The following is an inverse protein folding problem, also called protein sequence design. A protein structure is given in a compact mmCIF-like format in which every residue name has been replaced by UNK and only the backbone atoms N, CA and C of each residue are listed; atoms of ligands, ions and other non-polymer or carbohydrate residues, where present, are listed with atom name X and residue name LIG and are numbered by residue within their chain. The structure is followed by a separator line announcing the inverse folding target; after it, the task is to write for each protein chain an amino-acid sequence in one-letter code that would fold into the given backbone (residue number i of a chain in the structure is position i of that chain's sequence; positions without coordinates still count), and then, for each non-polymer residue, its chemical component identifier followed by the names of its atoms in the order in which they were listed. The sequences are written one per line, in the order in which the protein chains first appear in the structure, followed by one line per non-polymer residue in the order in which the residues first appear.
data_IF_962218908048
#
_entry.id   IF_962218908048
#
_cell.length_a   1.000
_cell.length_b   1.000
_cell.length_c   1.000
_cell.angle_alpha   90.00
_cell.angle_beta   90.00
_cell.angle_gamma   90.00
#
_symmetry.space_group_name_H-M   'P 1'
#
loop_
_entity.id
_entity.type
_entity.pdbx_description
1 polymer ?
#
# COMPACT_ATOMS: atom_id res chain seq x y z
N UNK A 1 -6.57 4.12 7.04
CA UNK A 1 -5.51 3.57 6.90
C UNK A 1 -4.29 3.71 7.75
N UNK A 2 -4.25 4.55 8.88
CA UNK A 2 -3.68 4.80 10.33
C UNK A 2 -3.09 3.33 10.58
N UNK A 3 -3.80 2.50 11.14
CA UNK A 3 -4.24 1.51 11.80
C UNK A 3 -3.00 0.09 10.85
N UNK A 4 -2.88 0.20 9.24
CA UNK A 4 -2.31 -0.69 8.95
C UNK A 4 -1.14 -0.60 9.32
N UNK A 5 0.17 -0.01 9.18
CA UNK A 5 1.53 0.52 9.70
C UNK A 5 1.70 0.52 11.33
N UNK A 6 0.39 0.72 11.72
CA UNK A 6 0.70 1.15 13.44
C UNK A 6 1.16 0.24 13.76
N UNK A 7 1.63 -0.98 14.12
CA UNK A 7 2.92 -1.87 14.54
C UNK A 7 3.55 -2.14 13.79
N UNK A 8 3.96 -1.73 12.64
CA UNK A 8 4.85 -1.84 11.99
C UNK A 8 6.32 -0.31 12.59
N UNK A 9 5.46 0.33 12.78
CA UNK A 9 6.02 1.64 12.84
C UNK A 9 6.37 1.95 14.64
N UNK A 10 6.50 0.97 15.17
CA UNK A 10 6.58 0.92 16.59
C UNK A 10 7.63 -0.28 16.58
N UNK A 11 8.01 -0.90 15.38
CA UNK A 11 8.71 -2.61 15.85
C UNK A 11 9.93 -2.34 16.85
N UNK A 12 10.99 -1.44 16.90
CA UNK A 12 11.96 -1.33 17.91
C UNK A 12 11.28 -1.26 19.24
N UNK A 13 10.64 -0.77 20.09
CA UNK A 13 9.96 -0.73 20.82
C UNK A 13 9.15 -1.90 21.29
N UNK A 14 8.71 -2.53 19.91
CA UNK A 14 7.81 -4.02 20.20
C UNK A 14 8.89 -5.03 20.47
N UNK A 15 10.04 -4.73 19.89
CA UNK A 15 11.47 -6.27 20.04
C UNK A 15 11.95 -6.11 21.70
N UNK A 16 11.54 -4.60 22.31
CA UNK A 16 12.23 -4.54 23.30
C UNK A 16 11.51 -5.15 24.23
N UNK A 17 10.37 -4.62 24.30
CA UNK A 17 9.09 -5.26 25.32
C UNK A 17 8.75 -6.44 25.16
N UNK A 18 8.92 -7.44 23.73
CA UNK A 18 8.31 -8.80 23.58
C UNK A 18 8.85 -9.91 23.30
N UNK A 19 10.87 -9.42 22.89
CA UNK A 19 12.10 -10.19 22.77
C UNK A 19 11.56 -10.80 21.02
N UNK A 20 11.01 -10.13 20.05
CA UNK A 20 10.64 -10.21 19.02
C UNK A 20 11.65 -10.87 18.14
N UNK A 21 11.67 -11.62 16.76
CA UNK A 21 12.57 -12.20 16.41
C UNK A 21 12.33 -11.49 14.91
N UNK A 22 13.26 -11.63 14.09
CA UNK A 22 13.03 -10.60 12.82
C UNK A 22 11.83 -11.42 12.00
N UNK A 23 11.53 -13.06 12.46
CA UNK A 23 10.41 -13.17 11.66
C UNK A 23 9.12 -12.31 12.43
N UNK A 24 8.90 -12.72 13.67
CA UNK A 24 7.95 -11.92 14.49
C UNK A 24 7.63 -10.55 13.48
N UNK A 25 8.77 -9.70 13.76
CA UNK A 25 8.45 -8.45 13.08
C UNK A 25 8.10 -8.30 11.93
N UNK A 26 8.03 -9.56 10.80
CA UNK A 26 7.63 -9.36 9.49
C UNK A 26 5.93 -10.02 9.46
N UNK A 27 5.42 -10.50 10.33
CA UNK A 27 4.07 -11.33 10.89
C UNK A 27 3.80 -10.54 11.19
N UNK A 28 4.09 -9.31 12.08
CA UNK A 28 3.04 -7.59 12.41
C UNK A 28 2.53 -7.02 11.31
N UNK A 29 3.63 -6.74 10.15
CA UNK A 29 2.54 -6.57 9.05
C UNK A 29 1.96 -8.11 8.09
N UNK A 30 2.43 -8.59 7.61
CA UNK A 30 1.82 -10.07 7.33
C UNK A 30 0.84 -10.12 7.36
N UNK A 31 0.37 -10.12 8.50
CA UNK A 31 -1.09 -10.95 9.48
C UNK A 31 -2.41 -9.72 9.33
N UNK A 32 -1.66 -8.64 8.85
CA UNK A 32 -2.90 -7.39 8.03
C UNK A 32 -2.92 -7.91 6.60
N UNK A 33 -1.73 -7.80 6.34
CA UNK A 33 -2.32 -8.29 4.56
C UNK A 33 -3.03 -9.69 4.37
N UNK A 34 -2.54 -10.60 4.67
CA UNK A 34 -3.41 -11.63 4.44
C UNK A 34 -4.62 -11.39 5.23
N UNK A 35 -5.01 -11.26 6.28
CA UNK A 35 -6.58 -10.52 6.33
C UNK A 35 -7.13 -9.80 5.39
N UNK A 36 -6.46 -8.51 5.10
CA UNK A 36 -6.87 -8.12 3.84
C UNK A 36 -6.67 -8.46 2.55
N UNK A 37 -6.55 -9.37 2.34
CA UNK A 37 -6.90 -10.18 1.07
C UNK A 37 -8.13 -11.21 1.89
N UNK A 38 -8.33 -12.17 2.69
CA UNK A 38 -9.06 -12.78 2.76
C UNK A 38 -10.53 -12.03 3.16
N UNK A 39 -10.32 -10.56 3.79
CA UNK A 39 -11.79 -9.66 3.56
C UNK A 39 -11.93 -9.22 2.48
N UNK A 40 -10.88 -9.48 1.80
CA UNK A 40 -11.24 -8.66 -0.23
C UNK A 40 -12.14 -9.61 -0.72
N UNK A 41 -11.50 -10.78 -1.19
CA UNK A 41 -12.32 -12.05 -1.17
C UNK A 41 -13.79 -12.25 -0.92
N UNK A 42 -13.67 -12.01 0.99
CA UNK A 42 -15.12 -12.57 1.30
C UNK A 42 -16.09 -11.27 0.93
N UNK A 43 -15.53 -10.03 1.11
CA UNK A 43 -16.38 -8.91 0.81
C UNK A 43 -17.26 -9.46 -1.15
N UNK A 44 -15.85 -9.82 -1.54
CA UNK A 44 -16.09 -9.65 -3.44
C UNK A 44 -17.17 -11.00 -3.71
N UNK A 45 -17.16 -11.85 -3.00
CA UNK A 45 -18.07 -13.19 -2.83
C UNK A 45 -18.81 -12.89 -2.51
N UNK A 46 -19.26 -12.33 -1.41
CA UNK A 46 -20.72 -12.11 -1.02
C UNK A 46 -21.29 -10.99 -1.20
N UNK A 47 -20.49 -10.74 -2.43
CA UNK A 47 -20.95 -9.00 -2.80
C UNK A 47 -21.24 -7.91 -1.80
N UNK A 48 -20.72 -7.94 -0.87
CA UNK A 48 -21.07 -6.81 0.06
C UNK A 48 -20.69 -5.18 -0.36
N UNK A 49 -20.42 -5.42 -0.85
CA UNK A 49 -20.08 -3.49 -1.34
C UNK A 49 -21.46 -3.07 -2.24
N UNK A 50 -22.18 -3.97 -2.62
CA UNK A 50 -23.83 -3.90 -3.79
C UNK A 50 -24.55 -4.48 -2.85
N UNK A 51 -24.40 -4.52 -1.67
CA UNK A 51 -25.75 -4.95 -0.92
C UNK A 51 -25.80 -4.15 0.16
N UNK A 52 -24.75 -3.27 0.77
CA UNK A 52 -24.99 -2.83 1.89
C UNK A 52 -24.46 -1.06 1.10
N UNK A 53 -24.91 0.20 1.36
CA UNK A 53 -24.36 1.06 0.70
C UNK A 53 -23.02 1.83 1.37
N UNK A 54 -22.32 1.92 0.21
CA UNK A 54 -20.85 2.43 0.45
C UNK A 54 -20.34 3.20 1.67
N UNK A 55 -20.72 4.12 2.17
CA UNK A 55 -20.75 5.14 3.48
C UNK A 55 -21.10 3.54 4.68
N UNK A 56 -21.31 3.16 5.11
CA UNK A 56 -22.17 2.50 6.00
C UNK A 56 -21.30 0.94 6.11
N UNK A 57 -20.54 0.43 4.69
CA UNK A 57 -19.52 -0.67 5.11
C UNK A 57 -18.53 -0.36 5.49
N UNK A 58 -18.10 1.39 4.94
CA UNK A 58 -16.97 1.72 4.87
C UNK A 58 -16.57 2.18 6.34
N UNK A 59 -17.61 3.15 6.87
CA UNK A 59 -17.65 3.46 8.40
C UNK A 59 -17.82 1.89 9.07
N UNK A 60 -18.87 1.06 9.16
CA UNK A 60 -18.67 -0.28 10.31
C UNK A 60 -17.17 -0.73 10.27
N UNK A 61 -16.82 -1.30 8.61
CA UNK A 61 -15.04 -1.46 8.43
C UNK A 61 -13.98 -0.47 9.28
N UNK A 62 -14.13 0.36 9.02
CA UNK A 62 -13.39 1.65 9.46
C UNK A 62 -13.37 1.69 11.06
N UNK A 63 -14.69 1.26 12.00
CA UNK A 63 -14.62 1.36 13.38
C UNK A 63 -14.20 -0.31 14.12
N UNK A 64 -14.88 -1.28 13.00
CA UNK A 64 -13.91 -2.81 13.51
C UNK A 64 -12.44 -2.35 13.64
N UNK A 65 -12.15 -2.16 12.56
CA UNK A 65 -10.12 -2.19 12.16
C UNK A 65 -9.71 -0.79 13.26
N UNK A 66 -10.46 0.03 13.71
CA UNK A 66 -9.85 0.76 14.56
C UNK A 66 -9.59 0.11 16.28
N UNK A 67 -11.29 -0.40 16.33
CA UNK A 67 -11.17 -1.06 17.72
C UNK A 67 -10.52 -2.23 17.97
N UNK A 68 -10.13 -3.22 16.64
CA UNK A 68 -9.02 -4.07 16.55
C UNK A 68 -7.69 -3.74 16.83
N UNK A 69 -7.71 -2.52 16.55
CA UNK A 69 -6.06 -2.40 16.72
C UNK A 69 -6.07 -1.13 18.61
N UNK A 70 -7.08 -0.96 18.95
CA UNK A 70 -7.03 -0.35 20.35
C UNK A 70 -7.30 -1.68 21.17
N UNK A 71 -7.43 -2.63 21.24
CA UNK A 71 -7.74 -4.00 21.67
C UNK A 71 -5.86 -4.51 22.14
N UNK A 72 -5.03 -4.15 20.96
CA UNK A 72 -3.78 -4.79 20.70
C UNK A 72 -2.91 -4.62 22.48
N UNK A 73 -2.95 -2.99 22.85
CA UNK A 73 -1.92 -2.63 24.04
C UNK A 73 -3.15 -3.56 25.12
N UNK A 74 -4.05 -4.35 25.05
CA UNK A 74 -4.93 -4.87 25.86
C UNK A 74 -4.55 -6.43 25.84
N UNK A 75 -4.01 -6.93 24.89
CA UNK A 75 -4.09 -8.40 24.83
C UNK A 75 -2.45 -9.16 25.21
N UNK A 76 -2.25 -8.20 25.94
CA UNK A 76 -0.61 -8.51 27.01
C UNK A 76 0.29 -9.05 26.16
N UNK A 77 0.77 -10.09 26.64
CA UNK A 77 2.23 -10.62 26.43
C UNK A 77 2.22 -11.88 25.08
N UNK A 78 0.89 -11.73 24.93
CA UNK A 78 -0.14 -13.06 23.75
C UNK A 78 0.37 -12.64 22.20
N UNK A 79 1.75 -12.71 21.80
CA UNK A 79 1.91 -12.17 20.27
C UNK A 79 0.84 -13.19 19.64
N UNK A 80 0.62 -14.38 19.45
CA UNK A 80 -0.59 -14.80 19.52
C UNK A 80 -1.66 -13.98 19.02
N UNK A 81 -2.19 -13.94 20.31
CA UNK A 81 -3.02 -12.62 20.18
C UNK A 81 -3.36 -11.22 19.26
N UNK A 82 -2.12 -10.80 19.57
CA UNK A 82 -1.53 -9.47 18.87
C UNK A 82 -1.35 -9.99 16.77
N UNK A 83 -1.31 -11.22 16.71
CA UNK A 83 -1.28 -11.30 15.40
C UNK A 83 -2.82 -11.55 14.79
N UNK A 84 -3.26 -12.14 15.77
CA UNK A 84 -5.30 -12.17 15.14
C UNK A 84 -5.74 -10.95 15.38
N UNK A 85 -5.60 -9.57 15.72
CA UNK A 85 -6.02 -8.70 16.04
C UNK A 85 -5.78 -7.99 15.00
N UNK A 86 -4.02 -8.17 14.28
CA UNK A 86 -3.59 -7.69 13.17
C UNK A 86 -4.17 -8.20 12.03
N UNK A 87 -4.72 -9.38 12.11
CA UNK A 87 -5.23 -10.14 11.12
C UNK A 87 -6.63 -9.23 10.89
N UNK A 88 -7.37 -9.29 11.74
CA UNK A 88 -9.03 -9.05 12.04
C UNK A 88 -8.74 -7.59 11.49
N UNK A 89 -7.74 -6.77 11.56
CA UNK A 89 -7.85 -5.86 11.33
C UNK A 89 -7.73 -5.08 10.08
N UNK A 90 -7.28 -6.16 9.27
CA UNK A 90 -6.91 -6.79 7.91
C UNK A 90 -8.06 -6.70 7.12
N UNK A 91 -8.60 -7.65 7.55
CA UNK A 91 -10.05 -8.69 6.84
C UNK A 91 -11.26 -6.92 7.28
N UNK A 92 -11.18 -6.01 7.66
CA UNK A 92 -12.11 -4.82 8.16
C UNK A 92 -11.17 -3.99 7.15
N UNK A 93 -9.91 -3.89 7.28
CA UNK A 93 -9.76 -2.87 6.16
C UNK A 93 -9.76 -3.11 4.49
N UNK A 94 -10.60 -4.43 4.25
CA UNK A 94 -10.73 -4.25 2.88
C UNK A 94 -12.38 -4.47 2.92
N UNK A 95 -12.84 -3.81 3.61
CA UNK A 95 -13.75 -2.55 3.48
C UNK A 95 -13.73 -1.12 3.39
N UNK A 96 -12.68 -0.77 3.16
CA UNK A 96 -12.41 0.51 3.64
C UNK A 96 -12.14 0.85 1.94
N UNK A 97 -10.99 0.09 1.73
CA UNK A 97 -10.05 0.63 0.65
C UNK A 97 -10.99 1.10 -0.77
N UNK A 98 -11.11 -0.83 -1.12
CA UNK A 98 -12.03 -1.24 -1.84
C UNK A 98 -13.57 -0.39 -2.16
N UNK A 99 -14.00 0.44 -1.17
CA UNK A 99 -15.40 0.74 -1.08
C UNK A 99 -14.93 2.21 -1.04
N UNK A 100 -13.87 2.58 -0.83
CA UNK A 100 -13.76 4.19 -1.22
C UNK A 100 -13.28 4.09 -2.70
N UNK A 101 -12.57 3.27 -3.30
CA UNK A 101 -12.80 3.19 -4.21
C UNK A 101 -13.86 3.46 -5.50
N UNK A 102 -14.78 2.15 -5.08
CA UNK A 102 -16.37 2.57 -5.38
C UNK A 102 -16.73 3.52 -5.10
N UNK A 103 -16.60 4.24 -4.31
CA UNK A 103 -17.64 5.53 -3.92
C UNK A 103 -16.86 6.68 -4.60
N UNK A 104 -15.15 7.18 -4.71
CA UNK A 104 -14.61 7.53 -5.49
C UNK A 104 -15.32 7.98 -6.97
N UNK A 105 -15.31 6.43 -7.63
CA UNK A 105 -15.81 6.04 -8.94
C UNK A 105 -17.01 6.49 -9.14
N UNK A 106 -18.01 6.77 -8.58
CA UNK A 106 -18.97 7.19 -8.54
C UNK A 106 -19.12 9.01 -8.34
N UNK A 107 -17.78 9.73 -8.47
CA UNK A 107 -18.31 10.82 -8.40
C UNK A 107 -17.56 11.11 -9.56
N UNK A 108 -16.34 10.51 -10.31
CA UNK A 108 -15.65 10.71 -11.41
C UNK A 108 -15.74 10.19 -12.26
N UNK A 109 -16.03 10.78 -13.97
CA UNK A 109 -16.36 9.97 -14.78
C UNK A 109 -14.97 10.31 -15.60
N UNK A 110 -14.29 11.82 -16.11
CA UNK A 110 -14.04 12.20 -17.13
C UNK A 110 -11.94 12.63 -16.07
N UNK A 111 -12.44 12.90 -15.01
CA UNK A 111 -10.98 12.73 -13.77
C UNK A 111 -10.58 11.64 -13.08
N UNK A 112 -10.52 10.81 -13.72
CA UNK A 112 -11.21 9.24 -13.19
C UNK A 112 -9.60 8.98 -12.10
N UNK A 113 -8.22 9.56 -13.54
CA UNK A 113 -7.10 9.50 -12.63
C UNK A 113 -6.66 10.64 -11.71
N UNK A 114 -7.21 11.40 -12.14
CA UNK A 114 -7.19 12.52 -10.50
C UNK A 114 -7.85 11.96 -9.42
N UNK A 115 -9.21 11.99 -9.49
CA UNK A 115 -10.14 10.84 -8.43
C UNK A 115 -8.85 9.61 -7.38
N UNK A 116 -8.70 9.01 -8.51
CA UNK A 116 -7.89 7.48 -7.42
C UNK A 116 -6.62 8.09 -7.30
N UNK A 117 -6.31 8.99 -7.94
CA UNK A 117 -4.81 9.56 -7.39
C UNK A 117 -4.69 10.48 -6.08
N UNK A 118 -5.96 11.19 -5.94
CA UNK A 118 -6.47 11.38 -4.54
C UNK A 118 -6.57 10.56 -3.51
N UNK A 119 -7.83 9.43 -3.64
CA UNK A 119 -7.61 8.68 -2.54
C UNK A 119 -6.60 7.85 -2.20
N UNK A 120 -5.92 7.53 -3.29
CA UNK A 120 -4.49 6.64 -3.37
C UNK A 120 -3.54 7.55 -2.34
N UNK A 121 -3.27 9.05 -2.61
CA UNK A 121 -2.61 9.71 -1.84
C UNK A 121 -3.20 10.28 -0.21
N UNK A 122 -4.27 10.11 -0.25
CA UNK A 122 -4.79 10.28 0.92
C UNK A 122 -4.87 8.41 1.88
N UNK A 123 -4.50 7.59 1.32
CA UNK A 123 -4.43 6.13 1.70
C UNK A 123 -2.70 6.03 2.13
N UNK A 124 -2.22 6.60 1.56
CA UNK A 124 -0.45 7.10 1.64
C UNK A 124 -0.23 8.00 3.13
N UNK A 125 -0.75 8.88 3.04
CA UNK A 125 -0.41 9.80 4.25
C UNK A 125 -1.32 9.25 5.28
N UNK A 126 -2.25 8.62 5.17
CA UNK A 126 -2.87 7.39 6.44
C UNK A 126 -2.16 6.64 6.79
N UNK A 127 -1.39 6.03 5.72
CA UNK A 127 -0.28 4.40 6.01
C UNK A 127 1.05 5.71 6.59
N UNK A 128 1.09 6.50 6.51
CA UNK A 128 2.30 7.51 7.26
C UNK A 128 2.79 7.45 8.13
N UNK A 129 0.96 7.97 8.70
CA UNK A 129 0.87 8.56 9.92
C UNK A 129 1.13 8.06 11.32
N UNK A 130 1.20 6.76 11.67
CA UNK A 130 1.72 6.45 12.29
C UNK A 130 3.72 6.23 12.97
N UNK A 131 4.23 6.92 12.12
CA UNK A 131 5.79 7.17 12.06
C UNK A 131 5.55 8.59 12.74
N UNK A 132 4.56 9.68 11.75
CA UNK A 132 4.49 10.82 12.53
C UNK A 132 4.53 10.44 14.41
N UNK A 133 3.21 10.14 14.49
CA UNK A 133 2.25 9.86 15.55
C UNK A 133 3.16 9.58 16.65
N UNK A 134 4.63 8.42 15.90
CA UNK A 134 5.96 8.04 16.85
C UNK A 134 6.77 8.98 17.14
N UNK A 135 7.14 9.89 15.98
CA UNK A 135 8.12 11.10 16.55
C UNK A 135 7.63 12.30 17.17
N UNK A 136 6.28 12.68 17.30
CA UNK A 136 5.97 13.66 17.77
C UNK A 136 5.29 13.67 19.03
N UNK A 137 4.93 12.14 19.74
CA UNK A 137 4.30 12.24 20.61
C UNK A 137 5.42 12.22 21.68
N UNK A 138 4.34 12.47 22.98
CA UNK A 138 4.85 12.91 24.52
C UNK A 138 5.47 10.77 24.83
N UNK A 139 6.96 10.72 24.34
CA UNK A 139 7.77 9.92 24.96
C UNK A 139 8.28 8.62 23.80
N UNK A 140 9.58 8.93 23.30
CA UNK A 140 10.10 8.28 22.41
C UNK A 140 10.19 6.99 23.24
N UNK A 141 9.27 5.61 22.75
CA UNK A 141 9.22 4.58 23.18
C UNK A 141 7.55 4.42 23.29
N UNK A 142 6.99 4.61 23.76
CA UNK A 142 5.16 4.23 24.55
C UNK A 142 4.82 3.85 22.97
N UNK A 143 4.85 2.92 22.15
CA UNK A 143 4.32 2.06 21.31
C UNK A 143 2.87 1.84 21.00
N UNK A 144 1.96 1.69 22.88
CA UNK A 144 0.60 2.16 22.98
C UNK A 144 0.06 3.16 22.74
N UNK A 145 0.59 4.57 22.92
CA UNK A 145 0.04 5.80 22.57
C UNK A 145 -0.03 5.39 21.04
N UNK A 146 0.71 5.20 20.53
CA UNK A 146 0.72 5.26 18.59
C UNK A 146 -0.08 4.24 18.24
N UNK A 147 -0.47 2.96 18.96
CA UNK A 147 -1.51 1.82 18.65
C UNK A 147 -2.85 2.41 19.14
N UNK A 148 -3.11 3.25 20.04
CA UNK A 148 -4.32 3.95 20.35
C UNK A 148 -4.72 5.21 19.72
N UNK A 149 -3.93 5.86 19.44
CA UNK A 149 -4.29 7.07 18.68
C UNK A 149 -4.58 6.50 17.10
N UNK A 150 -3.72 5.76 16.56
CA UNK A 150 -4.04 4.85 14.94
C UNK A 150 -4.83 4.25 15.36
N UNK A 151 -5.93 3.80 16.05
CA UNK A 151 -7.39 3.36 16.19
C UNK A 151 -8.05 4.35 16.05
N UNK A 152 -8.04 5.46 17.45
CA UNK A 152 -8.81 6.26 17.27
C UNK A 152 -8.73 7.41 15.95
N UNK A 153 -7.84 7.46 15.45
CA UNK A 153 -8.00 8.17 13.70
C UNK A 153 -8.68 6.91 13.14
N UNK A 154 -8.87 5.99 13.21
CA UNK A 154 -9.48 5.04 12.36
C UNK A 154 -11.13 5.24 12.54
N UNK A 155 -11.53 4.91 14.14
CA UNK A 155 -12.78 5.24 14.31
C UNK A 155 -13.49 6.47 13.89
N UNK A 156 -12.69 7.89 14.36
CA UNK A 156 -13.21 9.28 13.95
C UNK A 156 -13.56 9.41 12.13
N UNK A 157 -12.45 8.83 11.18
CA UNK A 157 -12.08 8.78 9.72
C UNK A 157 -13.67 7.78 9.75
N UNK A 158 -14.46 6.48 10.40
CA UNK A 158 -15.49 5.92 10.01
C UNK A 158 -16.47 6.87 10.50
N UNK A 159 -16.47 7.34 11.72
CA UNK A 159 -17.52 8.42 12.26
C UNK A 159 -17.67 9.75 11.17
N UNK A 160 -16.77 9.94 10.71
CA UNK A 160 -17.05 11.32 9.83
C UNK A 160 -17.39 10.76 8.02
N UNK A 161 -17.01 9.30 7.51
CA UNK A 161 -17.79 8.97 6.86
C UNK A 161 -18.96 8.81 6.55
N UNK A 162 -19.45 8.09 7.78
CA UNK A 162 -20.74 7.63 8.45
C UNK A 162 -21.71 9.46 8.10
N UNK A 163 -20.80 10.21 8.54
CA UNK A 163 -21.90 11.35 8.47
C UNK A 163 -22.17 12.16 7.61
N UNK A 164 -20.50 12.07 6.44
CA UNK A 164 -20.81 12.98 5.17
C UNK A 164 -20.19 12.89 3.97
N UNK A 165 -20.86 11.46 3.65
CA UNK A 165 -19.95 10.71 2.46
C UNK A 165 -21.71 10.34 2.05
N UNK A 166 -21.75 10.68 0.67
CA UNK A 166 -22.58 10.22 0.22
C UNK A 166 -22.24 9.76 -1.51
N UNK A 167 -23.07 8.32 -1.66
CA UNK A 167 -22.50 8.36 -3.13
C UNK A 167 -23.03 8.70 -4.33
N UNK A 168 -21.89 9.29 -5.19
CA UNK A 168 -22.29 9.94 -6.17
C UNK A 168 -23.13 9.65 -7.62
N UNK A 169 -23.78 10.27 -8.31
CA UNK A 169 -24.65 10.52 -9.75
C UNK A 169 -24.16 9.62 -10.57
N UNK A 170 -23.15 8.94 -10.63
CA UNK A 170 -22.55 7.63 -11.46
C UNK A 170 -22.56 6.24 -11.39
N UNK A 171 -23.43 6.34 -10.01
CA UNK A 171 -23.51 4.69 -9.22
C UNK A 171 -23.74 4.04 -10.47
N UNK A 172 -22.95 2.82 -10.69
CA UNK A 172 -23.33 1.17 -11.79
C UNK A 172 -23.53 0.23 -10.71
N UNK A 173 -23.96 -0.24 -10.84
CA UNK A 173 -24.48 -1.90 -10.25
C UNK A 173 -22.84 -2.06 -10.19
N UNK A 174 -22.01 -2.59 -9.60
CA UNK A 174 -21.11 -4.06 -9.54
C UNK A 174 -21.15 -5.30 -9.93
N UNK A 175 -20.80 -5.67 -11.19
CA UNK A 175 -21.28 -7.11 -11.65
C UNK A 175 -20.27 -8.18 -10.63
N UNK A 176 -21.16 -9.23 -10.24
CA UNK A 176 -20.86 -10.46 -9.70
C UNK A 176 -19.16 -10.69 -10.16
N UNK A 177 -18.48 -11.29 -9.08
CA UNK A 177 -17.48 -12.15 -8.95
C UNK A 177 -17.58 -13.10 -9.96
N UNK A 178 -17.11 -13.07 -10.75
CA UNK A 178 -16.98 -14.81 -11.81
C UNK A 178 -15.94 -15.55 -12.07
N UNK A 179 -15.60 -16.62 -11.22
CA UNK A 179 -15.04 -17.47 -11.14
C UNK A 179 -14.47 -18.06 -12.33
N UNK A 180 -15.39 -18.02 -13.62
CA UNK A 180 -14.62 -18.72 -14.82
C UNK A 180 -14.14 -17.81 -15.38
N UNK A 181 -13.99 -16.27 -15.63
CA UNK A 181 -13.23 -15.88 -16.02
C UNK A 181 -12.30 -15.33 -15.08
N UNK A 182 -12.22 -15.58 -13.82
CA UNK A 182 -11.27 -15.62 -12.91
C UNK A 182 -9.82 -16.27 -13.43
N UNK A 183 -10.02 -17.78 -13.67
CA UNK A 183 -9.78 -18.68 -13.97
C UNK A 183 -8.74 -18.16 -15.23
N UNK A 184 -9.59 -17.65 -16.52
CA UNK A 184 -9.55 -17.24 -17.94
C UNK A 184 -8.27 -16.30 -17.96
N UNK A 185 -7.84 -15.38 -16.98
CA UNK A 185 -7.58 -14.24 -16.96
C UNK A 185 -6.26 -13.65 -17.39
N UNK A 186 -5.28 -15.14 -17.50
CA UNK A 186 -3.98 -14.61 -17.75
C UNK A 186 -3.96 -15.51 -19.09
N UNK A 187 -5.01 -16.15 -19.53
CA UNK A 187 -4.82 -16.01 -21.24
C UNK A 187 -5.54 -14.65 -22.07
N UNK A 188 -5.56 -13.58 -21.45
CA UNK A 188 -5.58 -12.38 -21.92
C UNK A 188 -4.56 -11.49 -21.66
N UNK A 189 -3.63 -11.33 -23.07
CA UNK A 189 -2.55 -11.03 -22.73
C UNK A 189 -2.25 -9.87 -22.11
N UNK A 190 -3.20 -8.43 -22.79
CA UNK A 190 -3.34 -7.59 -22.18
C UNK A 190 -3.41 -7.46 -20.34
N UNK A 191 -4.15 -7.78 -20.39
CA UNK A 191 -4.49 -7.93 -18.75
C UNK A 191 -3.44 -8.73 -18.34
N UNK A 192 -3.10 -9.96 -18.44
CA UNK A 192 -1.77 -10.67 -17.91
C UNK A 192 -0.68 -9.50 -18.00
N UNK A 193 0.21 -8.81 -18.51
CA UNK A 193 1.14 -7.36 -18.69
C UNK A 193 0.69 -6.25 -17.82
N UNK A 194 -0.62 -6.52 -17.71
CA UNK A 194 -0.96 -5.08 -16.65
C UNK A 194 -0.90 -5.62 -15.54
N UNK A 195 -0.98 -7.10 -15.39
CA UNK A 195 -0.87 -6.92 -14.07
C UNK A 195 0.24 -7.71 -13.46
N UNK A 196 0.99 -8.13 -14.64
CA UNK A 196 2.14 -8.45 -14.16
C UNK A 196 3.66 -6.78 -13.94
N UNK A 197 2.94 -5.19 -14.04
CA UNK A 197 3.46 -4.35 -14.29
C UNK A 197 2.77 -3.91 -12.77
N UNK A 198 1.58 -4.30 -12.29
CA UNK A 198 1.03 -4.13 -10.99
C UNK A 198 1.85 -5.23 -10.28
N UNK A 199 2.14 -6.22 -10.14
CA UNK A 199 2.81 -7.29 -9.18
C UNK A 199 4.55 -6.79 -9.21
N UNK A 200 4.71 -6.46 -10.48
CA UNK A 200 6.54 -5.52 -10.06
C UNK A 200 6.08 -4.16 -9.07
N UNK A 201 5.36 -3.81 -9.19
CA UNK A 201 5.05 -2.46 -8.32
C UNK A 201 5.20 -2.86 -6.78
N UNK A 202 3.66 -4.18 -6.58
CA UNK A 202 3.85 -4.46 -5.39
C UNK A 202 5.10 -5.49 -4.55
N UNK A 203 5.99 -6.20 -5.64
CA UNK A 203 6.97 -6.56 -4.94
C UNK A 203 7.78 -5.80 -4.36
N UNK A 204 7.64 -4.48 -4.91
CA UNK A 204 8.79 -3.35 -4.30
C UNK A 204 7.55 -2.96 -2.71
N UNK A 205 6.44 -1.98 -3.06
CA UNK A 205 6.00 -0.99 -2.18
C UNK A 205 5.71 -1.33 -1.14
N UNK A 206 5.59 -2.82 -0.62
CA UNK A 206 5.49 -2.59 1.04
C UNK A 206 6.26 -3.49 1.76
N UNK A 207 7.27 -4.16 1.09
CA UNK A 207 8.71 -3.87 1.45
C UNK A 207 8.95 -3.03 2.16
N UNK A 208 9.44 -2.03 1.08
CA UNK A 208 10.19 -0.88 1.19
C UNK A 208 8.89 0.08 2.68
N UNK A 209 7.85 -0.04 2.36
CA UNK A 209 7.13 0.80 3.63
C UNK A 209 7.21 0.17 4.83
N UNK A 210 7.50 -1.17 4.71
CA UNK A 210 7.61 -1.72 6.10
C UNK A 210 9.25 -1.84 6.48
N UNK A 211 10.26 -2.19 5.58
CA UNK A 211 11.57 -1.93 6.25
C UNK A 211 12.48 -0.24 6.00
N UNK A 212 11.81 0.42 5.49
CA UNK A 212 13.21 1.92 5.46
C UNK A 212 12.65 2.79 6.34
N UNK A 213 11.42 2.77 7.11
CA UNK A 213 11.56 3.58 8.28
C UNK A 213 12.85 2.63 8.90
N UNK A 214 12.74 1.45 9.37
CA UNK A 214 13.49 0.61 10.19
C UNK A 214 14.92 0.96 9.67
N UNK A 215 15.78 0.59 8.30
CA UNK A 215 16.48 0.93 7.68
C UNK A 215 17.16 2.65 7.80
N UNK A 216 16.18 3.85 7.88
CA UNK A 216 16.55 5.11 8.35
C UNK A 216 16.88 4.94 9.62
N UNK A 217 16.22 4.45 11.02
CA UNK A 217 16.52 4.40 12.56
C UNK A 217 18.03 3.57 12.52
N UNK A 218 17.95 2.72 11.73
CA UNK A 218 20.00 1.90 11.97
C UNK A 218 20.79 2.58 11.16
N UNK A 219 20.46 3.43 10.16
CA UNK A 219 21.26 4.43 9.32
C UNK A 219 21.58 5.79 10.22
N UNK A 220 20.37 6.67 10.91
CA UNK A 220 20.65 7.63 11.83
C UNK A 220 21.07 7.23 12.82
N UNK A 221 21.20 6.11 13.78
CA UNK A 221 21.89 5.86 14.92
C UNK A 221 23.37 5.55 14.82
N UNK A 222 23.92 4.88 13.68
CA UNK A 222 24.97 4.66 13.32
C UNK A 222 25.74 6.23 12.59
N UNK A 223 25.35 7.57 12.76
CA UNK A 223 25.59 8.42 12.48
C UNK A 223 25.51 9.38 13.32
N UNK A 224 24.85 8.91 14.76
CA UNK A 224 24.74 9.97 15.95
C UNK A 224 23.77 10.93 15.58
N UNK A 225 22.76 11.02 14.99
CA UNK A 225 21.34 11.23 14.71
C UNK A 225 20.13 10.65 15.51
N UNK A 226 19.41 11.70 16.29
CA UNK A 226 18.01 11.92 17.09
C UNK A 226 17.62 11.27 16.30
N UNK A 227 17.04 10.05 17.50
CA UNK A 227 15.97 8.74 16.33
C UNK A 227 14.40 9.62 15.85
N UNK A 228 13.89 11.04 16.36
CA UNK A 228 13.34 11.75 16.20
C UNK A 228 13.00 12.28 15.12
N UNK A 229 14.48 12.03 14.13
CA UNK A 229 14.61 12.37 12.85
C UNK A 229 15.01 11.65 11.93
N UNK A 230 14.99 10.70 12.37
CA UNK A 230 14.94 8.84 11.68
C UNK A 230 13.38 8.97 11.57
N UNK A 231 12.23 8.77 12.63
CA UNK A 231 10.86 8.78 12.77
C UNK A 231 10.35 9.88 11.84
N UNK A 232 10.97 11.03 11.81
CA UNK A 232 10.17 12.23 10.62
C UNK A 232 10.84 11.65 9.26
N UNK A 233 11.72 11.77 9.22
CA UNK A 233 12.42 10.98 7.37
C UNK A 233 11.47 9.65 6.88
N UNK A 234 11.31 8.16 8.00
CA UNK A 234 10.34 7.19 7.66
C UNK A 234 9.08 7.88 7.54
N UNK A 235 8.21 9.32 8.07
CA UNK A 235 6.85 9.29 7.82
C UNK A 235 6.90 10.14 6.88
N UNK A 236 8.03 11.11 5.93
CA UNK A 236 8.28 11.69 4.75
C UNK A 236 8.70 11.10 3.58
N UNK A 237 9.26 9.63 4.15
CA UNK A 237 9.77 8.54 2.39
C UNK A 237 8.25 8.04 2.15
N UNK A 238 7.32 7.66 3.38
CA UNK A 238 6.02 7.07 2.74
C UNK A 238 4.50 8.19 2.48
N UNK A 239 4.90 9.74 2.87
CA UNK A 239 3.95 10.85 2.66
C UNK A 239 4.72 11.57 1.44
N UNK A 240 5.58 11.38 0.95
CA UNK A 240 5.83 11.33 -0.14
C UNK A 240 5.67 11.14 -1.45
N UNK A 241 4.91 9.60 -1.18
CA UNK A 241 4.37 8.82 -2.22
C UNK A 241 3.01 9.48 -2.56
N UNK A 242 2.57 10.48 -1.45
CA UNK A 242 0.73 10.83 -1.74
C UNK A 242 1.37 12.23 -2.76
N UNK A 243 1.85 13.03 -2.95
CA UNK A 243 2.61 14.10 -4.20
C UNK A 243 2.79 12.91 -5.12
N UNK A 244 3.46 11.87 -5.19
CA UNK A 244 3.53 11.30 -6.42
C UNK A 244 2.53 10.40 -6.43
N UNK A 245 1.45 9.83 -6.18
CA UNK A 245 0.77 9.74 -6.55
C UNK A 245 -0.61 10.46 -7.28
N UNK A 246 -0.55 11.91 -6.66
CA UNK A 246 -1.28 12.67 -7.50
C UNK A 246 -0.69 13.69 -8.82
N UNK A 247 0.50 13.56 -8.35
CA UNK A 247 1.42 14.17 -9.83
C UNK A 247 1.22 13.14 -11.03
N UNK A 248 1.40 11.90 -10.53
CA UNK A 248 1.61 10.97 -11.59
C UNK A 248 -0.12 10.63 -12.00
N UNK A 249 -1.11 10.86 -11.40
CA UNK A 249 -2.38 10.42 -12.09
C UNK A 249 -2.76 11.67 -13.14
N UNK A 250 -2.49 13.01 -12.70
CA UNK A 250 -2.37 13.87 -14.19
C UNK A 250 -1.66 13.41 -15.34
N UNK A 251 -0.03 13.17 -14.62
CA UNK A 251 0.73 13.31 -16.15
C UNK A 251 0.19 11.87 -17.07
N UNK A 252 -0.38 10.71 -16.02
CA UNK A 252 -0.44 9.66 -17.00
C UNK A 252 -1.98 9.55 -17.64
N UNK A 253 -2.82 10.92 -17.47
CA UNK A 253 -3.82 10.95 -18.45
C UNK A 253 -3.50 11.83 -19.60
N UNK A 254 -2.08 12.88 -19.46
CA UNK A 254 -1.61 13.49 -20.59
C UNK A 254 -0.77 12.41 -21.50
N UNK A 255 0.37 11.92 -20.78
CA UNK A 255 1.45 10.97 -21.07
C UNK A 255 1.65 9.58 -21.82
N UNK A 256 0.06 8.96 -20.63
CA UNK A 256 -0.11 7.79 -20.98
C UNK A 256 0.38 6.85 -19.72
N UNK A 257 -0.52 5.41 -19.55
CA UNK A 257 -0.21 5.05 -18.29
C UNK A 257 0.82 4.10 -18.34
N UNK A 258 0.96 4.06 -19.29
CA UNK A 258 2.32 2.64 -19.61
C UNK A 258 3.61 3.47 -19.69
N UNK A 259 3.69 4.86 -20.15
CA UNK A 259 5.08 5.28 -19.93
C UNK A 259 5.19 5.76 -18.43
N UNK A 260 4.34 6.17 -17.69
CA UNK A 260 4.01 7.24 -16.74
C UNK A 260 4.48 5.84 -15.63
N UNK A 261 4.33 5.02 -15.62
CA UNK A 261 4.07 3.76 -14.27
C UNK A 261 5.78 3.50 -14.52
N UNK A 262 5.97 3.26 -15.88
CA UNK A 262 7.55 2.43 -16.53
C UNK A 262 8.68 3.55 -15.51
N UNK A 263 8.14 4.74 -16.18
CA UNK A 263 9.52 5.76 -15.17
C UNK A 263 9.05 6.17 -14.26
N UNK A 264 8.37 5.68 -13.32
CA UNK A 264 8.09 5.95 -11.92
C UNK A 264 8.74 4.76 -11.15
N UNK A 265 8.84 3.09 -11.48
CA UNK A 265 9.48 2.01 -11.72
C UNK A 265 10.50 2.33 -11.89
N UNK A 266 10.77 2.44 -12.80
CA UNK A 266 12.99 3.28 -12.87
C UNK A 266 13.39 4.08 -12.18
N UNK A 267 12.43 4.79 -11.78
CA UNK A 267 13.06 6.07 -10.41
C UNK A 267 13.34 5.09 -9.15
N UNK A 268 12.03 4.56 -8.73
CA UNK A 268 12.18 3.77 -7.10
C UNK A 268 13.02 2.16 -7.30
N UNK A 269 12.89 1.52 -8.77
CA UNK A 269 14.06 0.45 -8.88
C UNK A 269 15.12 0.73 -8.88
N UNK A 270 15.62 2.07 -9.34
CA UNK A 270 17.14 2.82 -9.18
C UNK A 270 17.24 3.15 -7.62
N UNK A 271 16.46 3.57 -7.03
CA UNK A 271 16.44 3.94 -5.48
C UNK A 271 16.72 2.84 -4.37
N UNK A 272 15.94 1.47 -4.99
CA UNK A 272 16.27 0.65 -4.56
C UNK A 272 18.04 -0.09 -4.43
N UNK A 273 18.63 0.27 -5.49
CA UNK A 273 19.91 -0.11 -5.92
C UNK A 273 20.97 0.71 -4.89
N UNK A 274 20.58 2.45 -4.55
CA UNK A 274 21.34 3.22 -4.44
C UNK A 274 21.18 3.59 -2.95
N UNK A 275 20.11 3.32 -2.05
CA UNK A 275 19.81 3.62 -1.00
C UNK A 275 20.97 3.38 -0.36
N UNK A 276 21.43 1.97 -0.35
CA UNK A 276 22.72 1.33 0.41
C UNK A 276 23.78 1.64 0.67
N UNK A 277 24.18 2.18 -0.56
CA UNK A 277 25.24 3.24 -0.27
C UNK A 277 25.45 4.07 0.46
N UNK A 278 24.67 4.45 0.63
CA UNK A 278 24.49 6.02 1.62
C UNK A 278 24.42 5.48 3.18
N UNK A 279 24.02 4.10 3.43
CA UNK A 279 23.92 3.78 4.87
C UNK A 279 25.25 3.99 5.73
N UNK A 280 24.70 4.54 6.85
CA UNK A 280 26.05 5.06 7.73
C UNK A 280 26.63 6.18 7.31
N UNK A 281 26.58 6.79 6.30
CA UNK A 281 27.09 7.99 5.73
C UNK A 281 26.68 8.98 5.73
N UNK A 282 26.52 9.88 4.59
CA UNK A 282 26.04 11.24 5.09
C UNK A 282 24.24 11.30 5.48
N UNK A 283 23.44 11.17 6.38
CA UNK A 283 21.99 11.28 6.70
C UNK A 283 21.26 11.69 5.66
N UNK A 284 21.17 12.65 5.78
CA UNK A 284 20.15 14.07 5.13
C UNK A 284 20.48 13.63 2.99
N UNK A 285 21.78 12.91 2.67
CA UNK A 285 21.76 11.85 1.46
C UNK A 285 20.89 11.27 1.32
N UNK A 286 20.94 10.23 2.00
CA UNK A 286 19.72 9.28 2.21
C UNK A 286 18.75 9.40 2.73
N UNK A 287 18.58 10.40 3.28
CA UNK A 287 17.00 11.03 3.33
C UNK A 287 16.67 11.39 1.76
N UNK A 288 17.04 12.11 1.64
CA UNK A 288 16.76 12.81 -0.07
C UNK A 288 16.21 11.36 -0.99
N UNK A 289 17.49 10.67 -1.16
CA UNK A 289 17.11 9.15 -2.11
C UNK A 289 16.02 8.85 -1.55
N UNK A 290 15.95 8.37 -0.42
CA UNK A 290 14.61 7.91 0.51
C UNK A 290 13.16 8.84 -0.08
N UNK A 291 13.48 10.07 -0.06
CA UNK A 291 12.16 11.14 -0.60
C UNK A 291 11.71 10.96 -1.97
N UNK A 292 12.64 10.58 -2.80
CA UNK A 292 12.94 10.48 -4.18
C UNK A 292 11.83 8.79 -4.18
N UNK A 293 12.58 8.13 -4.02
CA UNK A 293 12.12 6.80 -3.44
C UNK A 293 10.48 6.83 -2.92
N UNK A 294 10.31 7.31 -2.28
CA UNK A 294 8.82 7.41 -1.49
C UNK A 294 8.21 7.92 -2.52
N UNK A 295 8.61 8.94 -3.06
CA UNK A 295 7.52 9.60 -4.18
C UNK A 295 7.63 8.72 -5.30
N UNK A 296 8.42 8.13 -6.20
CA UNK A 296 8.37 7.04 -7.45
C UNK A 296 7.83 5.90 -6.50
N UNK A 297 7.82 5.19 -5.46
CA UNK A 297 7.30 3.70 -5.69
C UNK A 297 5.37 4.07 -5.28
N UNK A 298 4.83 5.03 -5.11
CA UNK A 298 3.52 4.99 -4.87
C UNK A 298 3.00 5.79 -6.23
N UNK A 299 4.13 6.53 -7.04
CA UNK A 299 3.49 7.29 -8.46
C UNK A 299 2.51 6.46 -9.23
N UNK A 300 3.35 4.86 -9.72
CA UNK A 300 2.57 4.15 -10.43
C UNK A 300 1.26 3.35 -10.24
N UNK A 301 0.97 3.34 -8.89
CA UNK A 301 0.06 2.68 -7.82
C UNK A 301 -1.48 2.68 -8.50
N UNK A 302 -2.15 3.61 -8.61
CA UNK A 302 -3.13 4.19 -9.25
C UNK A 302 -3.27 3.88 -10.88
N UNK A 303 -2.46 4.02 -11.69
CA UNK A 303 -2.36 3.69 -12.84
C UNK A 303 -2.67 2.32 -13.35
N UNK A 304 -2.31 1.42 -12.94
CA UNK A 304 -2.11 0.07 -12.80
C UNK A 304 -3.67 -0.39 -12.52
N UNK A 305 -4.14 -0.43 -11.64
CA UNK A 305 -5.77 -0.66 -11.41
C UNK A 305 -6.36 0.44 -12.38
N UNK A 306 -6.38 1.55 -12.87
CA UNK A 306 -7.13 2.50 -14.26
C UNK A 306 -7.14 2.10 -15.77
N UNK A 307 -5.59 1.42 -15.48
CA UNK A 307 -5.21 0.39 -16.51
C UNK A 307 -6.18 -1.07 -17.19
N UNK A 308 -5.79 -1.30 -15.95
CA UNK A 308 -6.69 -2.68 -15.77
C UNK A 308 -8.09 -2.78 -16.28
N UNK A 309 -8.89 -1.73 -15.64
CA UNK A 309 -10.40 -1.55 -15.61
C UNK A 309 -10.58 -0.86 -17.29
N UNK A 310 -9.65 -0.32 -17.97
CA UNK A 310 -9.85 0.33 -19.51
C UNK A 310 -9.37 -0.73 -20.22
N UNK A 311 -8.92 -1.87 -20.27
CA UNK A 311 -8.18 -2.83 -20.93
C UNK A 311 -9.51 -3.76 -21.30
N UNK A 312 -10.15 -3.95 -19.36
CA UNK A 312 -11.64 -5.14 -19.03
C UNK A 312 -12.38 -4.69 -19.45
N UNK A 313 -13.14 -5.38 -20.23
CA UNK A 313 -15.15 -5.25 -19.82
C UNK A 313 -15.47 -5.08 -18.48
N UNK A 314 -16.55 -4.02 -18.61
CA UNK A 314 -16.96 -3.56 -17.95
C UNK A 314 -17.54 -4.29 -16.65
N UNK A 315 -18.72 -5.27 -17.47
CA UNK A 315 -19.27 -6.63 -16.61
C UNK A 315 -18.23 -7.29 -16.02
N UNK A 316 -16.64 -7.16 -16.10
CA UNK A 316 -15.71 -8.11 -15.45
C UNK A 316 -14.99 -7.23 -14.52
N UNK A 317 -14.26 -6.23 -14.50
CA UNK A 317 -13.72 -5.70 -14.09
C UNK A 317 -13.24 -5.48 -12.40
N UNK A 318 -14.64 -5.52 -11.52
CA UNK A 318 -14.45 -5.77 -10.40
C UNK A 318 -14.22 -7.26 -10.17
N UNK A 319 -13.80 -8.64 -11.03
CA UNK A 319 -13.46 -9.66 -10.70
C UNK A 319 -11.65 -9.72 -10.86
N UNK A 320 -11.07 -8.82 -11.88
CA UNK A 320 -10.16 -8.99 -12.39
C UNK A 320 -9.55 -7.86 -11.40
N UNK A 321 -10.05 -6.44 -10.56
CA UNK A 321 -9.63 -6.04 -9.67
C UNK A 321 -8.89 -6.43 -8.17
N UNK A 322 -9.87 -7.07 -7.92
CA UNK A 322 -10.11 -8.20 -7.33
C UNK A 322 -8.69 -9.61 -6.57
N UNK A 323 -8.92 -9.67 -8.02
CA UNK A 323 -7.44 -10.95 -8.10
C UNK A 323 -6.36 -9.98 -8.53
N UNK A 324 -6.41 -8.95 -8.76
CA UNK A 324 -5.08 -8.16 -8.92
C UNK A 324 -4.93 -8.03 -7.71
N UNK A 325 -5.17 -7.20 -6.58
CA UNK A 325 -5.07 -6.69 -5.36
C UNK A 325 -4.56 -8.06 -4.47
N UNK A 326 -5.72 -8.86 -4.44
CA UNK A 326 -5.59 -9.98 -3.61
C UNK A 326 -4.00 -11.36 -4.02
N UNK A 327 -3.87 -11.02 -5.45
CA UNK A 327 -2.34 -11.61 -5.73
C UNK A 327 -1.32 -10.71 -5.23
N UNK A 328 -1.67 -9.33 -5.80
CA UNK A 328 -0.58 -8.59 -5.69
C UNK A 328 0.18 -8.28 -4.05
N UNK A 329 -1.12 -8.27 -3.17
CA UNK A 329 -1.01 -8.63 -1.37
C UNK A 329 -0.25 -10.15 -0.37
N UNK A 330 -0.59 -11.01 -1.47
CA UNK A 330 0.03 -12.10 -1.43
C UNK A 330 1.34 -11.98 -1.94
N UNK A 331 1.91 -11.35 -2.54
CA UNK A 331 3.05 -11.49 -3.38
C UNK A 331 3.91 -10.57 -2.22
N UNK A 332 3.50 -9.42 -1.54
CA UNK A 332 4.13 -8.71 -0.64
C UNK A 332 4.23 -9.41 0.59
N UNK A 333 3.59 -10.32 0.61
CA UNK A 333 4.49 -11.23 1.82
C UNK A 333 5.56 -11.83 1.82
N UNK A 334 5.97 -12.40 0.51
CA UNK A 334 7.19 -12.84 0.20
C UNK A 334 8.44 -12.07 0.33
N UNK A 335 8.32 -10.84 -0.27
CA UNK A 335 9.01 -9.64 0.07
C UNK A 335 9.31 -9.18 1.03
N UNK A 336 8.24 -8.90 1.96
CA UNK A 336 8.44 -7.85 3.24
C UNK A 336 9.28 -9.78 4.61
N UNK A 337 9.10 -10.65 3.68
CA UNK A 337 9.76 -11.86 5.02
C UNK A 337 11.01 -11.85 4.46
N UNK A 338 11.64 -11.38 3.41
CA UNK A 338 12.67 -11.43 2.40
C UNK A 338 13.26 -10.79 2.82
N UNK A 339 13.02 -9.48 3.30
CA UNK A 339 13.93 -8.29 3.57
C UNK A 339 15.25 -8.64 4.35
N UNK A 340 14.78 -8.82 6.03
CA UNK A 340 15.03 -9.37 6.93
C UNK A 340 16.40 -10.39 6.56
N UNK A 341 16.04 -11.10 5.70
CA UNK A 341 17.07 -12.22 5.43
C UNK A 341 17.91 -11.74 4.98
N UNK A 342 17.95 -10.77 3.57
CA UNK A 342 19.10 -9.87 2.57
C UNK A 342 19.64 -9.25 3.40
N UNK A 343 18.90 -8.51 4.35
CA UNK A 343 19.57 -7.94 5.42
C UNK A 343 20.90 -8.75 6.36
N UNK A 344 20.45 -9.86 6.80
CA UNK A 344 21.31 -10.68 6.94
C UNK A 344 22.68 -11.28 6.36
N UNK A 345 22.07 -11.47 5.04
CA UNK A 345 23.34 -12.10 4.40
C UNK A 345 24.01 -11.16 3.68
N UNK A 346 23.66 -9.69 2.86
CA UNK A 346 24.84 -8.72 2.65
C UNK A 346 24.41 -7.63 3.08
N UNK A 347 24.05 -7.54 4.46
CA UNK A 347 23.88 -6.37 5.22
C UNK A 347 23.23 -5.51 4.68
N UNK A 348 22.26 -4.41 5.52
CA UNK A 348 20.84 -3.35 5.09
C UNK A 348 21.99 -2.31 3.22
N UNK A 349 23.39 -2.64 3.16
CA UNK A 349 23.68 -2.02 1.90
C UNK A 349 23.37 -2.09 0.91
N UNK A 350 22.87 -3.78 0.65
CA UNK A 350 22.78 -4.50 -0.48
C UNK A 350 21.09 -5.03 -0.22
N UNK A 351 20.55 -4.88 0.96
CA UNK A 351 19.05 -5.69 1.94
C UNK A 351 17.83 -5.08 0.58
N UNK A 352 17.76 -4.10 0.16
CA UNK A 352 16.66 -3.83 -1.33
C UNK A 352 17.12 -3.69 -1.93
N UNK A 353 18.16 -4.15 -2.93
CA UNK A 353 18.54 -4.53 -4.13
C UNK A 353 17.60 -5.54 -5.03
N UNK A 354 17.86 -6.20 -4.03
CA UNK A 354 16.65 -7.60 -4.44
C UNK A 354 14.98 -6.95 -5.00
N UNK A 355 15.10 -5.94 -4.17
CA UNK A 355 13.59 -5.32 -4.91
C UNK A 355 13.26 -4.79 -6.20
N UNK A 356 14.53 -4.31 -6.88
CA UNK A 356 14.35 -3.59 -7.91
C UNK A 356 14.18 -4.93 -9.57
N UNK A 357 14.06 -6.02 -8.45
CA UNK A 357 13.90 -6.93 -9.74
C UNK A 357 11.92 -7.09 -9.81
N UNK A 358 11.26 -6.60 -9.22
CA UNK A 358 9.97 -6.33 -9.36
C UNK A 358 9.34 -4.80 -10.72
N UNK A 359 10.31 -3.81 -10.08
CA UNK A 359 10.18 -2.57 -11.08
C UNK A 359 11.00 -2.68 -12.73
N UNK A 360 12.05 -3.75 -12.45
CA UNK A 360 12.51 -4.18 -13.59
C UNK A 360 11.42 -5.47 -14.76
N UNK A 361 10.69 -6.05 -13.87
CA UNK A 361 9.53 -7.31 -14.67
C UNK A 361 8.56 -6.04 -15.22
N UNK A 362 7.98 -5.32 -13.92
CA UNK A 362 6.98 -4.41 -14.51
C UNK A 362 7.22 -3.26 -15.64
N UNK A 363 8.42 -2.84 -15.68
CA UNK A 363 8.96 -2.00 -16.71
C UNK A 363 8.79 -2.66 -18.13
N UNK A 364 9.43 -3.82 -18.42
CA UNK A 364 9.30 -5.08 -18.79
C UNK A 364 7.62 -4.97 -19.47
N UNK A 365 6.69 -5.16 -18.75
CA UNK A 365 5.31 -6.10 -18.96
C UNK A 365 4.35 -4.63 -20.19
N UNK A 366 5.20 -2.84 -19.00
CA UNK A 366 4.40 -1.81 -19.35
C UNK A 366 5.11 -1.77 -20.71
N UNK A 367 6.21 -1.54 -21.01
CA UNK A 367 6.52 -1.52 -22.33
C UNK A 367 5.87 -2.56 -23.42
N UNK A 368 5.96 -3.70 -23.07
CA UNK A 368 5.54 -4.85 -23.71
C UNK A 368 3.68 -4.17 -24.32
N UNK A 369 2.79 -4.15 -23.30
CA UNK A 369 1.93 -3.72 -23.10
C UNK A 369 1.77 -2.46 -24.13
N UNK A 370 2.24 -1.37 -23.81
CA UNK A 370 2.44 -0.48 -25.11
C UNK A 370 2.86 -0.65 -26.67
N UNK A 371 2.96 -1.85 -26.79
CA UNK A 371 3.58 -2.21 -28.35
C UNK A 371 1.99 -2.72 -28.70
N UNK A 372 1.18 -3.43 -28.01
CA UNK A 372 -0.03 -4.14 -28.24
C UNK A 372 -0.98 -3.04 -28.59
N UNK A 373 -1.98 -3.35 -30.22
CA UNK A 373 -3.37 -2.75 -30.49
C UNK A 373 -4.25 -2.02 -29.11
N UNK A 374 -3.75 -3.04 -28.18
CA UNK A 374 -5.34 -3.31 -27.04
C UNK A 374 -5.12 -1.82 -26.04
N UNK A 375 -3.43 -1.22 -25.85
CA UNK A 375 -3.04 -0.09 -24.99
C UNK A 375 -3.44 1.46 -25.69
N UNK A 376 -4.03 1.36 -26.94
CA UNK A 376 -5.21 2.23 -27.58
C UNK A 376 -6.43 2.94 -26.43
N UNK A 377 -6.89 1.64 -25.92
CA UNK A 377 -7.26 1.83 -25.01
C UNK A 377 -7.37 2.48 -23.70
N UNK A 378 -6.39 2.23 -22.80
CA UNK A 378 -5.98 3.51 -21.86
C UNK A 378 -5.84 4.86 -22.06
N UNK A 379 -6.13 5.33 -20.84
CA UNK A 379 -5.75 7.20 -21.39
C UNK A 379 -6.51 7.92 -22.84
N UNK A 380 -7.81 7.16 -23.16
CA UNK A 380 -7.86 7.84 -24.41
C UNK A 380 -7.35 7.97 -25.43
N UNK A 381 -6.39 6.92 -25.59
CA UNK A 381 -5.65 6.52 -26.40
C UNK A 381 -4.23 7.23 -26.50
N UNK A 382 -3.78 7.60 -25.07
CA UNK A 382 -2.45 7.88 -25.06
C UNK A 382 -1.77 7.22 -24.62
N UNK A 383 -1.87 6.09 -24.34
CA UNK A 383 -1.50 4.45 -24.12
C UNK A 383 -0.34 4.50 -22.97
#
# INVERSE_FOLDING_TARGET
MSVWFSASSVVPALVSAWGLTSSGQAWLTMSVQLGFVVGALASALLNLADRIPGRWLFAVSSLLAGTTTLLIPAAGASFLSVLFLRFLTGVFLAGVYPVGMKIMATWTREDRGAGVGLLVGALTLGSAAPHLLKAVGRGVGDWRSVLIMSGALAIVGGLVAAALIREGPFRTAAPKFDWKYAAGIWRNREIALANLGYFGHMWELYAAWTWVPVFLIASFRGSGVDERWAGLAGFAFIAAGSAGSLVAGRLADRLGRTLVTSAAMAISGLCCLLAGFFFGGNPWALFAVCLIWGFAVVADSAQFSAGVSELCPTERTGTVLTLQTSLGFLLTLVTIRLVPTFERLVTWRWAFAFLALGPAAGIWAMLRLRRLPASAKMASGRR
#
